data_IF_894903547741
#
_entry.id   IF_894903547741
#
_cell.length_a   1.000
_cell.length_b   1.000
_cell.length_c   1.000
_cell.angle_alpha   90.00
_cell.angle_beta   90.00
_cell.angle_gamma   90.00
#
_symmetry.space_group_name_H-M   'P 1'
#
loop_
_entity.id
_entity.type
_entity.pdbx_description
1 polymer ?
#
# COMPACT_ATOMS: atom_id res chain seq x y z
N UNK A 1 17.31 -22.65 8.90
CA UNK A 1 15.81 -21.97 8.56
C UNK A 1 15.53 -20.49 9.24
N UNK A 2 16.02 -19.43 8.78
CA UNK A 2 16.31 -18.09 9.12
C UNK A 2 15.13 -17.84 9.98
N UNK A 3 14.15 -17.59 11.37
CA UNK A 3 13.57 -17.22 11.69
C UNK A 3 13.13 -15.71 11.08
N UNK A 4 11.71 -15.66 10.31
CA UNK A 4 11.41 -14.85 9.65
C UNK A 4 10.71 -13.95 10.94
N UNK A 5 11.68 -12.90 11.45
CA UNK A 5 11.18 -12.16 12.27
C UNK A 5 9.28 -11.90 12.06
N UNK A 6 8.51 -11.86 12.99
CA UNK A 6 6.73 -11.66 13.18
C UNK A 6 7.37 -10.06 12.66
N UNK A 7 6.45 -9.58 11.67
CA UNK A 7 6.52 -7.68 11.03
C UNK A 7 5.76 -7.57 11.89
N UNK A 8 6.45 -6.27 12.61
CA UNK A 8 5.48 -5.76 14.08
C UNK A 8 4.73 -4.73 13.51
N UNK A 9 3.60 -4.83 13.31
CA UNK A 9 2.41 -3.61 12.50
C UNK A 9 2.01 -2.78 13.03
N UNK A 10 2.37 -2.83 14.75
CA UNK A 10 2.14 -1.70 15.75
C UNK A 10 3.24 -0.63 16.09
N UNK A 11 4.42 -1.09 15.13
CA UNK A 11 5.06 0.75 14.91
C UNK A 11 4.68 1.63 13.87
N UNK A 12 5.55 2.74 14.26
CA UNK A 12 5.33 3.84 13.16
C UNK A 12 5.62 3.26 11.62
N UNK A 13 4.92 4.20 10.86
CA UNK A 13 5.20 3.97 9.39
C UNK A 13 4.96 5.34 8.59
N UNK A 14 5.87 5.43 7.39
CA UNK A 14 6.19 6.25 6.51
C UNK A 14 5.87 5.67 5.08
N UNK A 15 4.70 6.36 4.75
CA UNK A 15 4.46 5.98 3.13
C UNK A 15 4.94 7.45 2.28
N UNK A 16 5.80 6.62 1.01
CA UNK A 16 6.43 7.65 0.60
C UNK A 16 5.59 7.13 -1.28
N UNK A 17 5.56 8.98 -1.88
CA UNK A 17 4.90 8.18 -3.34
C UNK A 17 6.33 8.26 -4.31
N UNK A 18 5.85 7.51 -4.99
CA UNK A 18 7.30 7.20 -6.04
C UNK A 18 7.99 8.77 -6.81
N UNK A 19 8.82 8.42 -6.83
CA UNK A 19 9.56 9.96 -7.20
C UNK A 19 9.41 10.03 -8.67
N UNK A 20 8.30 10.31 -9.41
CA UNK A 20 7.93 10.08 -11.07
C UNK A 20 8.83 11.25 -11.57
N UNK A 21 9.77 10.83 -12.31
CA UNK A 21 10.69 12.14 -13.43
C UNK A 21 10.16 12.10 -14.04
N UNK A 22 8.80 11.80 -14.70
CA UNK A 22 8.15 11.86 -16.02
C UNK A 22 6.42 11.95 -16.02
N UNK A 23 5.56 12.85 -15.85
CA UNK A 23 3.92 12.61 -16.09
C UNK A 23 3.04 11.92 -15.34
N UNK A 24 2.33 12.65 -14.17
CA UNK A 24 1.80 12.49 -13.22
C UNK A 24 2.44 12.42 -11.92
N UNK A 25 2.39 13.07 -10.80
CA UNK A 25 2.48 12.81 -9.77
C UNK A 25 2.16 11.69 -9.52
N UNK A 26 2.29 11.07 -8.19
CA UNK A 26 1.84 10.50 -8.01
C UNK A 26 0.57 10.81 -7.07
N UNK A 27 -0.70 10.17 -7.53
CA UNK A 27 -1.64 10.95 -6.97
C UNK A 27 -1.89 10.94 -5.00
N UNK A 28 -0.90 10.53 -4.46
CA UNK A 28 -0.85 10.91 -2.65
C UNK A 28 0.51 11.64 -2.54
N UNK A 29 0.53 12.42 -1.66
CA UNK A 29 1.47 13.37 -1.14
C UNK A 29 1.87 12.07 0.07
N UNK A 30 3.53 12.55 0.14
CA UNK A 30 4.07 11.87 1.56
C UNK A 30 3.03 11.79 2.89
N UNK A 31 2.84 10.73 3.43
CA UNK A 31 2.15 10.52 4.58
C UNK A 31 2.56 10.06 6.16
N UNK A 32 2.54 9.85 6.78
CA UNK A 32 2.59 9.34 8.24
C UNK A 32 1.65 8.77 8.78
N UNK A 33 1.96 7.42 9.46
CA UNK A 33 1.19 6.60 10.14
C UNK A 33 1.50 6.32 11.88
N UNK A 34 0.38 6.12 12.08
CA UNK A 34 0.88 5.51 13.95
C UNK A 34 1.81 4.69 13.75
N UNK A 35 0.92 3.30 12.81
CA UNK A 35 1.03 2.13 12.92
C UNK A 35 1.10 1.97 11.22
N UNK A 36 2.36 0.69 11.23
CA UNK A 36 2.10 0.01 10.09
C UNK A 36 1.05 -0.66 9.25
N UNK A 37 0.21 -1.41 10.41
CA UNK A 37 -0.88 -1.68 9.98
C UNK A 37 -2.06 -0.67 8.95
N UNK A 38 -1.70 0.31 9.90
CA UNK A 38 -2.80 1.87 8.90
C UNK A 38 -2.23 2.31 7.66
N UNK A 39 -0.59 2.31 7.40
CA UNK A 39 -0.11 2.59 6.52
C UNK A 39 -0.23 1.40 4.92
N UNK A 40 -0.57 0.59 5.84
CA UNK A 40 -0.55 -0.82 4.51
C UNK A 40 -2.14 -0.68 3.75
N UNK A 41 -2.76 -1.22 5.13
CA UNK A 41 -4.38 -0.69 4.62
C UNK A 41 -4.73 0.60 3.92
N UNK A 42 -4.07 1.83 4.11
CA UNK A 42 -4.58 2.66 3.32
C UNK A 42 -3.70 2.54 1.94
N UNK A 43 -2.72 1.88 1.85
CA UNK A 43 -1.94 1.36 0.98
C UNK A 43 -2.55 0.82 -0.21
N UNK A 44 -3.33 -0.33 0.12
CA UNK A 44 -4.14 -1.29 -0.57
C UNK A 44 -5.71 -0.68 -1.15
N UNK A 45 -5.87 0.35 -0.10
CA UNK A 45 -7.89 0.23 -0.02
C UNK A 45 -7.75 1.83 -0.66
N UNK A 46 -7.35 2.71 -0.11
CA UNK A 46 -7.29 3.93 -0.41
C UNK A 46 -6.45 4.64 -1.71
N UNK A 47 -4.89 4.31 -1.82
CA UNK A 47 -4.40 4.45 -3.15
C UNK A 47 -4.43 3.60 -4.01
N UNK A 48 -4.89 4.49 -5.41
CA UNK A 48 -5.58 3.84 -6.78
C UNK A 48 -4.13 3.24 -7.36
N UNK A 49 -4.17 1.69 -7.98
CA UNK A 49 -2.91 0.99 -8.23
C UNK A 49 -1.84 1.59 -8.84
N UNK A 50 -2.10 2.27 -9.87
CA UNK A 50 -1.53 3.45 -10.37
C UNK A 50 0.01 4.09 -9.22
N UNK A 51 -0.22 5.08 -8.04
CA UNK A 51 0.15 5.41 -7.55
C UNK A 51 1.09 5.06 -6.69
N UNK A 52 0.13 3.13 -6.27
CA UNK A 52 0.90 2.27 -5.39
C UNK A 52 2.25 1.99 -6.26
N UNK A 53 2.11 1.69 -7.44
CA UNK A 53 2.91 0.79 -8.72
C UNK A 53 4.47 1.78 -8.59
N UNK A 54 5.20 2.21 -7.61
CA UNK A 54 6.06 3.23 -7.47
C UNK A 54 6.61 3.77 -6.00
N UNK A 55 5.26 3.61 -5.28
CA UNK A 55 5.36 3.80 -3.71
C UNK A 55 6.21 2.77 -2.92
N UNK A 56 6.75 3.37 -1.98
CA UNK A 56 6.99 2.69 -0.70
C UNK A 56 6.98 2.67 0.22
N UNK A 57 6.64 1.79 1.66
CA UNK A 57 6.01 1.63 2.51
C UNK A 57 7.66 1.60 3.12
N UNK A 58 8.23 2.88 4.44
CA UNK A 58 9.13 2.57 4.83
C UNK A 58 8.61 2.90 6.83
N UNK A 59 8.86 1.47 7.26
CA UNK A 59 8.29 0.91 8.72
C UNK A 59 9.92 0.82 9.48
N UNK A 60 10.28 1.34 10.76
CA UNK A 60 11.50 1.73 10.82
C UNK A 60 12.35 1.39 9.91
N UNK A 61 13.48 0.52 9.57
CA UNK A 61 14.51 0.47 9.07
C UNK A 61 14.28 -0.40 7.60
N UNK A 62 13.32 -0.94 7.79
CA UNK A 62 12.74 -1.56 6.61
C UNK A 62 11.86 -0.79 5.40
N UNK A 63 12.16 -1.34 4.43
CA UNK A 63 11.42 -0.57 3.49
C UNK A 63 10.64 -1.58 2.59
N UNK A 64 9.59 -1.71 2.06
CA UNK A 64 8.66 -2.17 1.51
C UNK A 64 8.17 -1.63 0.18
N UNK A 65 8.72 -2.00 -0.62
CA UNK A 65 8.10 -1.91 -2.48
C UNK A 65 6.31 -2.28 -2.30
N UNK A 66 6.12 -1.94 -3.36
CA UNK A 66 4.44 -2.70 -3.71
C UNK A 66 4.24 -3.64 -3.47
N UNK A 67 5.12 -4.98 -3.89
CA UNK A 67 4.83 -6.37 -3.47
C UNK A 67 5.00 -6.92 -2.18
N UNK A 68 5.73 -6.01 -1.40
CA UNK A 68 6.10 -6.18 -0.18
C UNK A 68 4.65 -5.70 1.09
N UNK A 69 4.51 -4.50 0.26
CA UNK A 69 2.85 -4.06 0.97
C UNK A 69 2.11 -4.99 0.91
N UNK A 70 1.74 -5.58 -0.26
CA UNK A 70 0.53 -6.50 -0.46
C UNK A 70 0.90 -7.68 -0.14
N UNK A 71 2.01 -7.82 0.34
CA UNK A 71 1.89 -9.16 0.81
C UNK A 71 1.98 -9.42 2.36
N UNK A 72 2.28 -7.68 2.97
CA UNK A 72 1.95 -7.74 4.40
C UNK A 72 0.67 -7.53 4.57
N UNK A 73 -0.30 -6.89 3.57
CA UNK A 73 -1.68 -6.93 3.64
C UNK A 73 -2.54 -8.12 3.27
N UNK A 74 -1.70 -8.73 2.95
CA UNK A 74 -2.34 -10.42 2.35
C UNK A 74 -2.14 -11.65 3.23
N UNK A 75 -1.00 -10.95 4.56
CA UNK A 75 -0.26 -12.03 5.29
C UNK A 75 -1.29 -12.26 6.88
N UNK A 76 -1.51 -12.95 7.45
CA UNK A 76 -2.52 -13.51 8.56
C UNK A 76 -2.76 -12.73 9.39
N UNK A 77 -0.85 -12.30 9.90
CA UNK A 77 -0.07 -11.57 10.87
C UNK A 77 -1.23 -10.05 11.10
N UNK A 78 -1.76 -10.24 9.67
CA UNK A 78 -2.29 -8.16 9.73
C UNK A 78 -3.20 -7.73 10.74
N UNK A 79 -3.47 -6.95 11.56
CA UNK A 79 -3.89 -7.09 12.58
C UNK A 79 -5.56 -5.88 12.48
N UNK A 80 -5.76 -5.57 11.49
CA UNK A 80 -6.81 -4.72 10.63
C UNK A 80 -8.23 -5.16 10.02
N UNK A 81 -9.10 -5.11 10.06
CA UNK A 81 -9.88 -5.65 9.36
C UNK A 81 -9.63 -5.44 7.57
N UNK A 82 -9.38 -6.35 6.84
CA UNK A 82 -9.02 -5.68 5.47
C UNK A 82 -10.95 -5.53 4.70
N UNK A 83 -11.06 -4.30 4.74
CA UNK A 83 -11.74 -3.73 3.66
C UNK A 83 -11.61 -3.76 2.52
N UNK A 84 -11.54 -4.98 1.63
CA UNK A 84 -11.40 -5.05 0.40
C UNK A 84 -12.69 -4.73 -0.11
N UNK A 85 -12.80 -3.34 -0.48
CA UNK A 85 -14.02 -2.56 -1.48
C UNK A 85 -13.92 -3.29 -2.14
N UNK A 86 -15.82 -4.32 -2.40
CA UNK A 86 -16.21 -4.67 -3.34
C UNK A 86 -15.65 -4.24 -5.05
N UNK A 87 -14.49 -4.38 -5.70
CA UNK A 87 -14.11 -4.02 -7.08
C UNK A 87 -15.10 -3.16 -7.43
N UNK A 88 -15.16 -1.85 -7.89
CA UNK A 88 -16.18 -1.13 -8.77
C UNK A 88 -16.11 -2.24 -10.23
N UNK A 89 -17.27 -3.20 -10.37
CA UNK A 89 -17.20 -3.45 -11.63
C UNK A 89 -16.57 -2.35 -12.90
N UNK A 90 -15.47 -3.17 -13.57
CA UNK A 90 -15.00 -2.12 -14.35
C UNK A 90 -16.22 -1.88 -15.33
N UNK A 91 -16.13 -0.51 -15.17
CA UNK A 91 -17.08 0.29 -16.14
C UNK A 91 -16.49 0.42 -17.81
N UNK A 92 -16.32 -1.30 -18.04
CA UNK A 92 -15.99 -1.17 -19.37
C UNK A 92 -17.35 -0.87 -19.71
N UNK A 93 -17.75 0.34 -20.17
CA UNK A 93 -18.24 0.96 -21.74
C UNK A 93 -17.99 2.03 -21.91
N UNK A 94 -16.62 1.86 -22.53
CA UNK A 94 -17.03 2.51 -23.67
C UNK A 94 -17.38 2.02 -24.89
N UNK A 95 -18.45 2.42 -24.81
CA UNK A 95 -19.47 1.60 -26.22
C UNK A 95 -19.32 2.85 -27.28
N UNK A 96 -19.06 2.48 -28.33
CA UNK A 96 -18.61 3.24 -29.40
C UNK A 96 -20.02 3.30 -30.72
N UNK A 97 -20.46 4.56 -30.36
CA UNK A 97 -21.70 4.56 -31.31
C UNK A 97 -21.28 5.68 -31.58
#
# INVERSE_FOLDING_TARGET
MRPLRPFNFNTSAELFPAAIRKKKRAGFTYRRFGTAAEAVQFAMEQLPTDSLNGAYLQVEEARFDQNGIRSLYESEAFPLERHRKPEPVAEADADAA
#
